data_IF_710461914475
#
_entry.id   IF_710461914475
#
_cell.length_a   1.000
_cell.length_b   1.000
_cell.length_c   1.000
_cell.angle_alpha   90.00
_cell.angle_beta   90.00
_cell.angle_gamma   90.00
#
_symmetry.space_group_name_H-M   'P 1'
#
loop_
_entity.id
_entity.type
_entity.pdbx_description
1 polymer ?
#
# COMPACT_ATOMS: atom_id res chain seq x y z
N UNK A 1 -1.81 21.97 15.96
CA UNK A 1 -1.16 20.82 14.94
C UNK A 1 -2.28 20.19 14.37
N UNK A 2 -2.11 20.70 12.79
CA UNK A 2 -3.70 19.66 11.98
C UNK A 2 -3.25 18.72 12.02
N UNK A 3 -4.24 18.15 12.66
CA UNK A 3 -4.75 16.58 12.29
C UNK A 3 -4.65 15.73 10.98
N UNK A 4 -3.27 14.97 10.90
CA UNK A 4 -3.22 14.08 9.73
C UNK A 4 -4.66 13.01 9.18
N UNK A 5 -4.66 13.30 8.13
CA UNK A 5 -5.77 12.52 7.92
C UNK A 5 -5.71 11.17 7.73
N UNK A 6 -5.98 9.94 8.34
CA UNK A 6 -5.85 8.72 8.24
C UNK A 6 -6.30 7.95 6.71
N UNK A 7 -5.64 7.23 6.24
CA UNK A 7 -5.18 6.47 5.10
C UNK A 7 -4.87 4.94 5.22
N UNK A 8 -5.70 4.29 5.14
CA UNK A 8 -5.78 3.01 5.20
C UNK A 8 -5.53 2.24 3.64
N UNK A 9 -4.53 1.63 2.92
CA UNK A 9 -4.34 0.49 2.01
C UNK A 9 -4.12 -0.77 2.46
N UNK A 10 -4.60 -2.27 1.59
CA UNK A 10 -3.92 -3.08 1.36
C UNK A 10 -3.51 -3.66 0.13
N UNK A 11 -2.78 -4.88 0.56
CA UNK A 11 -2.06 -5.81 -0.34
C UNK A 11 -3.54 -6.95 0.24
N UNK A 12 -3.59 -7.86 -1.07
CA UNK A 12 -4.37 -9.20 -1.26
C UNK A 12 -3.77 -9.84 -0.41
N UNK A 13 -4.10 -10.80 0.26
CA UNK A 13 -3.28 -11.59 0.82
C UNK A 13 -2.82 -13.00 -0.14
N UNK A 14 -1.37 -12.88 -0.34
CA UNK A 14 -0.66 -14.09 -1.09
C UNK A 14 -0.77 -15.08 -1.32
N UNK A 15 -1.46 -16.41 -1.77
CA UNK A 15 -1.60 -17.60 -1.20
C UNK A 15 -0.22 -17.89 -1.21
N UNK A 16 0.70 -18.82 -0.36
CA UNK A 16 2.12 -19.44 0.17
C UNK A 16 2.16 -20.87 -1.02
N UNK A 17 1.39 -21.40 -2.02
CA UNK A 17 1.04 -22.63 -2.45
C UNK A 17 1.48 -22.40 -3.58
N UNK A 18 2.00 -20.99 -4.49
CA UNK A 18 2.70 -20.48 -5.37
C UNK A 18 3.76 -19.75 -5.51
N UNK A 19 4.73 -19.68 -6.12
CA UNK A 19 6.29 -18.75 -5.98
C UNK A 19 5.58 -17.46 -6.68
N UNK A 20 5.83 -16.42 -5.60
CA UNK A 20 5.38 -15.05 -5.63
C UNK A 20 5.93 -14.47 -7.18
N UNK A 21 5.01 -13.93 -8.18
CA UNK A 21 4.99 -13.66 -9.88
C UNK A 21 4.94 -12.40 -9.88
N UNK A 22 4.99 -11.85 -10.73
CA UNK A 22 4.60 -10.55 -11.10
C UNK A 22 3.58 -9.86 -11.04
N UNK A 23 2.39 -10.53 -10.88
CA UNK A 23 0.87 -9.92 -10.48
C UNK A 23 0.98 -9.87 -9.02
N UNK A 24 1.83 -10.63 -8.29
CA UNK A 24 1.48 -10.28 -7.16
C UNK A 24 2.93 -9.14 -6.63
N UNK A 25 3.36 -8.95 -7.46
CA UNK A 25 4.71 -7.70 -7.00
C UNK A 25 3.79 -6.56 -7.72
N UNK A 26 3.17 -6.76 -8.95
CA UNK A 26 2.41 -5.25 -9.05
C UNK A 26 1.27 -5.09 -7.93
N UNK A 27 0.64 -5.84 -7.57
CA UNK A 27 -0.38 -5.22 -6.68
C UNK A 27 0.34 -4.75 -5.32
N UNK A 28 1.56 -4.92 -4.81
CA UNK A 28 2.41 -4.44 -3.69
C UNK A 28 2.60 -3.15 -4.44
N UNK A 29 3.70 -3.09 -5.27
CA UNK A 29 3.85 -1.67 -6.00
C UNK A 29 3.13 -0.66 -6.22
N UNK A 30 1.71 -1.49 -6.49
CA UNK A 30 0.58 -0.14 -6.43
C UNK A 30 0.60 0.25 -5.58
N UNK A 31 0.13 -0.55 -4.10
CA UNK A 31 -0.13 0.20 -3.21
C UNK A 31 0.92 0.89 -2.99
N UNK A 32 1.87 0.51 -2.84
CA UNK A 32 3.21 1.16 -2.03
C UNK A 32 3.65 2.53 -2.99
N UNK A 33 2.85 2.49 -4.20
CA UNK A 33 3.02 4.01 -4.51
C UNK A 33 1.81 5.08 -4.28
N UNK A 34 0.45 4.12 -4.14
CA UNK A 34 -0.40 5.05 -3.91
C UNK A 34 0.04 5.57 -2.45
N UNK A 35 0.51 4.60 -1.24
CA UNK A 35 0.78 4.54 0.31
C UNK A 35 2.07 6.49 0.46
N UNK A 36 2.92 6.21 -0.81
CA UNK A 36 4.15 7.14 -0.73
C UNK A 36 3.50 8.60 -1.11
N UNK A 37 2.52 8.54 -2.36
CA UNK A 37 1.98 9.83 -2.61
C UNK A 37 1.10 10.43 -1.57
N UNK A 38 0.38 9.54 -1.01
CA UNK A 38 -0.88 10.09 0.24
C UNK A 38 0.01 10.59 1.18
N UNK A 39 1.30 9.92 1.82
CA UNK A 39 2.21 10.18 2.68
C UNK A 39 2.88 11.92 2.15
N UNK A 40 3.17 12.25 0.87
CA UNK A 40 3.61 13.43 0.34
C UNK A 40 2.06 14.56 0.33
N UNK A 41 1.24 14.15 0.34
CA UNK A 41 -0.31 14.77 0.48
C UNK A 41 -0.47 15.07 2.12
N UNK A 42 0.57 14.69 3.19
CA UNK A 42 0.05 14.74 4.71
C UNK A 42 -0.67 13.88 4.96
N UNK A 43 -0.83 12.86 4.78
CA UNK A 43 -2.01 11.80 5.31
C UNK A 43 -1.14 11.13 6.48
N UNK A 44 -2.09 10.33 7.31
CA UNK A 44 -1.32 9.42 8.00
C UNK A 44 -1.37 7.97 7.46
N UNK A 45 -0.71 7.34 6.79
CA UNK A 45 -0.71 6.23 5.87
C UNK A 45 -0.20 4.70 6.72
N UNK A 46 -1.05 3.54 6.70
CA UNK A 46 -0.99 2.64 6.95
C UNK A 46 -1.50 1.64 5.63
N UNK A 47 -0.34 0.46 5.30
CA UNK A 47 -0.34 -0.45 4.53
C UNK A 47 -0.09 -2.05 5.34
#
# INVERSE_FOLDING_TARGET
MTEKQPFYITTPIYYPSGKLHIGSAYTTIACDVLARYKRMMNHDVFI
#
